data_IF_079397932945
#
_entry.id   IF_079397932945
#
_cell.length_a   1.000
_cell.length_b   1.000
_cell.length_c   1.000
_cell.angle_alpha   90.00
_cell.angle_beta   90.00
_cell.angle_gamma   90.00
#
_symmetry.space_group_name_H-M   'P 1'
#
loop_
_entity.id
_entity.type
_entity.pdbx_description
1 polymer ?
#
# COMPACT_ATOMS: atom_id res chain seq x y z
N UNK A 1 14.94 8.55 7.03
CA UNK A 1 14.99 7.33 6.69
C UNK A 1 15.04 7.56 4.84
N UNK A 2 15.55 6.87 3.96
CA UNK A 2 15.77 7.43 2.70
C UNK A 2 14.36 6.32 1.86
N UNK A 3 14.19 5.21 2.49
CA UNK A 3 13.20 4.97 1.45
C UNK A 3 13.05 3.05 2.18
N UNK A 4 12.03 2.38 1.97
CA UNK A 4 11.49 1.56 2.87
C UNK A 4 12.15 -0.03 2.44
N UNK A 5 13.33 -1.34 3.16
CA UNK A 5 13.80 -2.22 1.95
C UNK A 5 12.79 -3.47 1.95
N UNK A 6 12.50 -3.90 0.75
CA UNK A 6 11.94 -5.17 1.21
C UNK A 6 12.55 -6.50 0.46
N UNK A 7 12.40 -7.42 1.48
CA UNK A 7 12.31 -9.14 1.26
C UNK A 7 11.59 -9.85 1.20
N UNK A 8 11.67 -10.22 -0.38
CA UNK A 8 10.60 -11.48 -0.88
C UNK A 8 10.91 -12.43 -0.36
N UNK A 9 11.78 -13.30 0.63
CA UNK A 9 12.52 -14.65 0.01
C UNK A 9 12.09 -15.93 -0.62
N UNK A 10 10.34 -15.95 -0.74
CA UNK A 10 9.81 -17.08 -1.44
C UNK A 10 9.98 -16.27 -2.86
N UNK A 11 10.17 -15.47 -3.49
CA UNK A 11 9.89 -14.62 -4.93
C UNK A 11 8.53 -14.19 -4.92
N UNK A 12 8.15 -14.01 -6.11
CA UNK A 12 6.60 -13.61 -6.24
C UNK A 12 5.27 -14.89 -5.86
N UNK A 13 5.38 -16.23 -5.73
CA UNK A 13 5.04 -17.30 -5.37
C UNK A 13 4.41 -17.33 -4.23
N UNK A 14 5.70 -16.41 -3.65
CA UNK A 14 5.27 -16.58 -1.69
C UNK A 14 4.76 -15.39 -1.40
N UNK A 15 4.01 -15.89 0.15
CA UNK A 15 3.33 -15.44 0.71
C UNK A 15 3.79 -13.54 1.54
N UNK A 16 4.87 -13.96 1.63
CA UNK A 16 5.73 -13.60 2.70
C UNK A 16 6.76 -12.32 2.34
N UNK A 17 6.14 -11.33 2.59
CA UNK A 17 6.86 -9.94 1.63
C UNK A 17 7.12 -9.38 3.86
N UNK A 18 8.57 -9.15 3.00
CA UNK A 18 9.04 -8.81 4.65
C UNK A 18 9.86 -6.99 4.80
N UNK A 19 9.48 -6.26 5.74
CA UNK A 19 10.15 -4.97 5.60
C UNK A 19 10.56 -4.62 6.94
N UNK A 20 11.52 -3.46 6.17
CA UNK A 20 11.93 -2.99 7.73
C UNK A 20 10.64 -2.63 9.05
N UNK A 21 9.44 -2.37 8.48
CA UNK A 21 8.21 -2.31 9.34
C UNK A 21 7.52 -3.20 9.69
N UNK A 22 8.30 -4.45 9.57
CA UNK A 22 7.50 -5.94 9.62
C UNK A 22 7.50 -7.05 8.29
N UNK A 23 6.17 -7.29 8.67
CA UNK A 23 5.94 -8.60 7.40
C UNK A 23 4.50 -7.86 7.00
N UNK A 24 4.31 -8.49 5.76
CA UNK A 24 3.05 -7.62 5.07
C UNK A 24 1.67 -8.53 4.91
N UNK A 25 0.98 -8.91 5.96
CA UNK A 25 -0.17 -9.72 5.86
C UNK A 25 -0.71 -10.26 4.60
N UNK A 26 -1.62 -8.58 4.31
CA UNK A 26 -2.20 -8.15 3.45
C UNK A 26 -2.33 -7.41 2.37
N UNK A 27 -1.14 -7.94 1.56
CA UNK A 27 -0.45 -6.99 0.95
C UNK A 27 -1.20 -5.68 -0.49
N UNK A 28 -2.41 -6.29 -0.60
CA UNK A 28 -3.69 -5.65 -1.40
C UNK A 28 -4.49 -6.10 -0.36
N UNK A 29 -5.30 -5.15 0.27
CA UNK A 29 -6.02 -4.98 1.44
C UNK A 29 -7.48 -4.91 1.17
N UNK A 30 -8.23 -6.09 1.28
CA UNK A 30 -9.50 -6.63 0.90
C UNK A 30 -10.25 -6.45 2.24
N UNK A 31 -10.95 -5.03 2.57
CA UNK A 31 -11.65 -5.38 3.58
C UNK A 31 -13.33 -5.88 3.62
N UNK A 32 -13.84 -6.03 1.96
CA UNK A 32 -14.71 -7.30 2.02
C UNK A 32 -14.38 -8.51 2.40
N UNK A 33 -13.37 -9.33 2.25
CA UNK A 33 -12.71 -9.85 3.55
C UNK A 33 -12.49 -10.24 4.56
N UNK A 34 -12.46 -9.04 5.15
CA UNK A 34 -12.00 -8.79 6.41
C UNK A 34 -10.37 -8.76 6.54
N UNK A 35 -9.44 -8.87 5.44
CA UNK A 35 -7.96 -8.74 4.81
C UNK A 35 -7.70 -7.66 4.83
N UNK A 36 -7.23 -6.61 5.99
CA UNK A 36 -6.73 -5.52 6.27
C UNK A 36 -5.68 -5.19 7.02
N UNK A 37 -4.47 -4.71 6.84
CA UNK A 37 -3.50 -4.84 7.65
C UNK A 37 -2.98 -3.79 7.71
N UNK A 38 -2.15 -3.48 8.82
CA UNK A 38 -1.21 -2.17 9.51
C UNK A 38 -0.22 -1.57 8.25
N UNK A 39 0.51 -2.84 7.48
CA UNK A 39 0.88 -2.61 6.01
C UNK A 39 -0.02 -2.55 4.78
N UNK A 40 0.45 -1.85 3.93
CA UNK A 40 -0.09 -2.43 2.51
C UNK A 40 0.82 -2.40 1.09
N UNK A 41 0.87 -3.24 0.10
CA UNK A 41 1.57 -2.66 -1.28
C UNK A 41 1.05 -1.84 -2.20
N UNK A 42 1.38 -0.96 -2.89
CA UNK A 42 0.98 -0.20 -3.88
C UNK A 42 2.09 0.49 -4.65
N UNK A 43 1.68 0.64 -6.07
CA UNK A 43 2.79 1.39 -6.84
C UNK A 43 2.61 2.86 -6.99
N UNK A 44 3.82 3.91 -7.34
CA UNK A 44 3.65 5.12 -7.99
C UNK A 44 2.58 5.57 -9.11
N UNK A 45 2.91 4.65 -9.86
CA UNK A 45 1.61 4.57 -11.09
C UNK A 45 0.12 4.73 -10.81
N UNK A 46 -0.15 3.79 -9.97
CA UNK A 46 -1.50 4.01 -8.73
C UNK A 46 -1.92 4.51 -8.58
N UNK A 47 -1.02 5.05 -7.82
CA UNK A 47 -1.43 6.26 -6.86
C UNK A 47 -1.15 7.84 -8.02
N UNK A 48 -0.46 7.87 -8.68
CA UNK A 48 -0.29 9.20 -9.59
C UNK A 48 -1.88 9.03 -10.23
N UNK A 49 -2.35 7.84 -10.90
CA UNK A 49 -3.98 7.74 -11.10
C UNK A 49 -4.46 8.46 -10.51
N UNK A 50 -5.06 7.05 -9.14
CA UNK A 50 -5.77 8.15 -8.26
C UNK A 50 -5.85 9.62 -7.79
N UNK A 51 -4.20 10.31 -7.90
CA UNK A 51 -4.33 12.26 -7.75
C UNK A 51 -4.92 12.64 -8.97
N UNK A 52 -4.79 11.95 -10.40
CA UNK A 52 -5.46 12.49 -10.93
C UNK A 52 -6.76 12.34 -11.47
N UNK A 53 -7.14 11.21 -11.49
CA UNK A 53 -8.56 10.81 -11.49
C UNK A 53 -9.71 11.02 -10.23
N UNK A 54 -8.84 11.15 -8.88
CA UNK A 54 -9.54 10.95 -7.53
C UNK A 54 -9.56 9.35 -7.50
N UNK A 55 -10.81 9.60 -6.45
CA UNK A 55 -10.90 8.46 -5.68
C UNK A 55 -11.79 7.39 -6.85
N UNK A 56 -11.26 5.86 -6.64
CA UNK A 56 -11.91 4.86 -7.96
C UNK A 56 -12.42 3.91 -7.12
N UNK A 57 -13.85 3.45 -7.83
CA UNK A 57 -14.60 2.63 -7.24
C UNK A 57 -13.92 0.99 -7.66
N UNK A 58 -13.65 -0.03 -6.60
CA UNK A 58 -13.86 -1.27 -6.76
C UNK A 58 -14.54 -2.12 -7.14
N UNK A 59 -14.38 -3.13 -7.83
CA UNK A 59 -15.66 -4.29 -8.18
C UNK A 59 -16.02 -4.89 -7.02
N UNK A 60 -15.94 -4.84 -5.75
CA UNK A 60 -16.34 -5.01 -4.43
C UNK A 60 -17.25 -4.17 -3.54
N UNK A 61 -16.78 -2.54 -4.46
CA UNK A 61 -17.87 -2.05 -3.74
C UNK A 61 -17.14 -0.70 -2.76
N UNK A 62 -15.59 -1.25 -2.62
CA UNK A 62 -15.11 -0.30 -2.18
C UNK A 62 -14.49 0.84 -2.68
N UNK A 63 -14.06 2.09 -2.22
CA UNK A 63 -13.60 3.13 -3.01
C UNK A 63 -11.93 3.29 -2.64
N UNK A 64 -10.99 3.41 -3.34
CA UNK A 64 -9.77 3.55 -3.13
C UNK A 64 -9.65 5.00 -3.55
N UNK A 65 -8.72 5.51 -2.37
CA UNK A 65 -7.76 7.06 -2.86
C UNK A 65 -7.21 7.34 -2.39
N UNK A 66 -5.99 8.68 -2.68
CA UNK A 66 -5.62 9.20 -2.54
C UNK A 66 -5.64 10.43 -1.74
N UNK A 67 -4.71 11.13 -0.65
CA UNK A 67 -4.66 12.58 -0.06
C UNK A 67 -3.32 12.85 0.16
N UNK A 68 -2.61 13.94 -0.43
CA UNK A 68 -1.51 14.53 0.14
C UNK A 68 -1.45 15.78 1.23
N UNK A 69 -1.05 14.91 2.14
CA UNK A 69 -1.18 16.24 3.47
C UNK A 69 0.62 16.63 4.21
N UNK A 70 0.79 17.84 3.97
CA UNK A 70 2.53 17.75 4.64
C UNK A 70 3.18 17.64 3.34
N UNK A 71 3.34 17.04 2.15
CA UNK A 71 4.06 16.71 1.32
C UNK A 71 4.03 15.49 1.45
N UNK A 72 3.56 14.58 2.21
CA UNK A 72 3.33 13.16 2.14
C UNK A 72 1.94 12.03 1.86
N UNK A 73 2.04 11.31 0.87
CA UNK A 73 0.45 11.13 0.38
C UNK A 73 0.00 9.93 1.18
N UNK A 74 -1.25 9.65 0.98
CA UNK A 74 -1.92 9.05 1.92
C UNK A 74 -3.02 8.48 1.17
N UNK A 75 -2.77 6.75 1.18
CA UNK A 75 -4.04 5.92 0.21
C UNK A 75 -5.04 5.86 1.26
N UNK A 76 -6.12 5.94 1.51
CA UNK A 76 -7.57 4.94 1.51
C UNK A 76 -7.82 4.05 1.14
N UNK A 77 -8.62 3.44 2.21
CA UNK A 77 -9.55 2.63 1.15
C UNK A 77 -10.98 2.85 1.82
N UNK A 78 -12.32 3.23 1.37
CA UNK A 78 -13.44 3.21 2.32
C UNK A 78 -14.50 2.27 2.09
N UNK A 79 -15.16 1.52 2.66
CA UNK A 79 -15.78 0.67 2.87
C UNK A 79 -17.02 0.47 3.76
N UNK A 80 -18.30 0.70 3.71
CA UNK A 80 -19.11 0.34 4.32
C UNK A 80 -19.31 1.17 5.32
N UNK A 81 -18.61 2.70 5.42
CA UNK A 81 -19.04 3.71 6.01
C UNK A 81 -17.35 3.48 7.31
N UNK A 82 -16.89 2.53 7.27
CA UNK A 82 -15.46 2.58 7.27
C UNK A 82 -14.24 2.70 6.79
N UNK A 83 -13.40 4.00 7.07
CA UNK A 83 -11.87 4.14 6.34
C UNK A 83 -10.72 3.75 7.07
N UNK A 84 -9.97 3.32 6.21
CA UNK A 84 -8.28 2.79 6.53
C UNK A 84 -7.60 3.55 5.82
N UNK A 85 -6.64 4.03 6.25
CA UNK A 85 -5.82 4.88 5.90
C UNK A 85 -3.97 4.87 5.88
N UNK A 86 -3.33 4.52 5.22
CA UNK A 86 -1.53 5.02 5.07
C UNK A 86 -1.14 5.53 4.26
N UNK A 87 -0.01 6.14 5.26
CA UNK A 87 0.79 6.77 4.69
C UNK A 87 2.04 6.21 3.79
N UNK A 88 2.18 6.79 2.88
CA UNK A 88 2.90 6.09 1.30
C UNK A 88 4.42 6.18 1.70
N UNK A 89 5.53 5.38 1.67
CA UNK A 89 6.83 5.59 1.52
C UNK A 89 7.43 4.61 0.10
N UNK A 90 8.44 5.59 0.00
CA UNK A 90 9.06 5.12 -1.11
C UNK A 90 9.62 3.77 -0.32
N UNK A 91 9.88 2.62 -1.45
CA UNK A 91 10.31 1.52 -1.23
C UNK A 91 11.41 0.13 -2.02
N UNK A 92 12.18 -0.09 -2.24
CA UNK A 92 13.24 -0.70 -2.95
C UNK A 92 13.17 -1.97 -2.40
N UNK A 93 13.79 -3.29 -3.39
CA UNK A 93 14.02 -4.29 -2.83
C UNK A 93 15.64 -4.60 -2.68
N UNK A 94 15.68 -5.74 -1.43
CA UNK A 94 16.82 -5.90 -1.38
C UNK A 94 17.89 -6.11 -2.41
N UNK A 95 17.76 -7.23 -2.99
CA UNK A 95 18.42 -7.33 -3.93
C UNK A 95 18.56 -6.17 -5.15
N UNK A 96 17.80 -5.07 -5.52
CA UNK A 96 18.14 -4.02 -5.65
C UNK A 96 16.88 -4.03 -7.64
N UNK A 97 16.58 -5.20 -7.63
CA UNK A 97 15.89 -6.15 -8.35
C UNK A 97 14.28 -6.23 -8.67
N UNK A 98 13.75 -5.21 -9.33
CA UNK A 98 12.45 -5.22 -8.93
C UNK A 98 11.48 -3.68 -9.39
N UNK A 99 9.91 -3.88 -9.64
CA UNK A 99 9.76 -2.21 -9.93
C UNK A 99 9.66 -1.26 -8.42
N UNK A 100 8.97 -0.25 -8.97
CA UNK A 100 8.86 1.01 -8.23
C UNK A 100 8.01 0.49 -7.17
N UNK A 101 7.85 0.50 -6.00
CA UNK A 101 6.60 0.45 -5.19
C UNK A 101 6.81 1.31 -3.76
N UNK A 102 5.80 1.37 -3.53
CA UNK A 102 5.22 1.60 -2.36
C UNK A 102 4.79 0.79 -1.35
N UNK A 103 5.37 1.29 0.02
CA UNK A 103 4.94 0.63 1.28
C UNK A 103 3.64 1.39 1.82
N UNK A 104 2.59 1.22 2.23
CA UNK A 104 2.19 2.10 3.04
C UNK A 104 2.29 1.60 4.07
N UNK A 105 1.96 2.24 5.44
CA UNK A 105 1.75 2.00 6.79
C UNK A 105 0.46 2.92 7.15
N UNK A 106 0.09 2.33 8.73
CA UNK A 106 -1.23 2.37 9.67
C UNK A 106 -0.55 4.55 9.82
N UNK A 107 -0.90 5.43 9.70
CA UNK A 107 0.07 6.45 10.55
C UNK A 107 -0.05 6.74 12.29
N UNK A 108 0.79 6.64 12.85
CA UNK A 108 0.81 6.73 13.63
C UNK A 108 0.09 7.50 14.62
#
# INVERSE_FOLDING_TARGET
MNSIEIRWPAGPDGRDIITDLGEIEWPEPRPDRGQVGPLMLTTPGYVAKLKADGPTPTSYGAMHGVTTRGGSDFAYIDYRGRRWVWELLEAHFSDGEGPDILIGRWPD
#
